data_IF_263214310771
#
_entry.id   IF_263214310771
#
_cell.length_a   1.000
_cell.length_b   1.000
_cell.length_c   1.000
_cell.angle_alpha   90.00
_cell.angle_beta   90.00
_cell.angle_gamma   90.00
#
_symmetry.space_group_name_H-M   'P 1'
#
loop_
_entity.id
_entity.type
_entity.pdbx_description
1 polymer ?
#
# COMPACT_ATOMS: atom_id res chain seq x y z
N UNK A 1 19.56 10.19 8.63
CA UNK A 1 18.50 10.87 9.48
C UNK A 1 16.99 10.97 8.21
N UNK A 2 16.18 10.42 8.66
CA UNK A 2 14.97 10.42 7.77
C UNK A 2 14.70 11.31 7.33
N UNK A 3 14.07 12.64 7.86
CA UNK A 3 13.68 13.43 8.07
C UNK A 3 14.44 14.31 7.09
N UNK A 4 15.42 14.40 6.47
CA UNK A 4 15.85 14.67 5.46
C UNK A 4 15.59 14.40 4.02
N UNK A 5 15.20 12.92 4.27
CA UNK A 5 14.56 11.74 2.81
C UNK A 5 13.36 11.65 2.89
N UNK A 6 11.80 12.44 2.99
CA UNK A 6 11.21 11.74 3.43
C UNK A 6 10.18 10.98 2.26
N UNK A 7 11.11 11.30 0.44
CA UNK A 7 10.12 10.61 -0.47
C UNK A 7 11.35 9.13 0.09
N UNK A 8 12.15 8.82 0.09
CA UNK A 8 13.04 7.30 0.74
C UNK A 8 12.14 6.64 2.07
N UNK A 9 11.67 7.59 2.93
CA UNK A 9 11.07 7.24 4.46
C UNK A 9 9.66 6.71 3.91
N UNK A 10 9.21 7.27 2.76
CA UNK A 10 7.77 7.05 2.55
C UNK A 10 7.66 5.97 1.96
N UNK A 11 8.38 5.12 0.50
CA UNK A 11 8.51 4.44 -0.31
C UNK A 11 8.96 3.41 1.09
N UNK A 12 10.28 3.44 1.70
CA UNK A 12 10.51 2.47 2.65
C UNK A 12 9.23 2.01 3.42
N UNK A 13 8.39 2.76 4.09
CA UNK A 13 7.12 2.88 4.68
C UNK A 13 5.99 1.40 3.87
N UNK A 14 6.15 2.32 2.73
CA UNK A 14 5.02 1.44 2.28
C UNK A 14 5.11 0.31 1.92
N UNK A 15 6.76 0.09 1.08
CA UNK A 15 7.17 -1.27 1.54
C UNK A 15 6.32 -2.46 2.42
N UNK A 16 7.20 -1.82 3.76
CA UNK A 16 6.89 -2.16 4.54
C UNK A 16 5.42 -2.92 5.47
N UNK A 17 4.80 -1.61 4.69
CA UNK A 17 3.41 -2.01 4.60
C UNK A 17 2.73 -2.80 4.62
N UNK A 18 2.99 -2.74 3.01
CA UNK A 18 2.49 -4.18 2.34
C UNK A 18 3.14 -5.75 2.44
N UNK A 19 4.75 -5.58 2.84
CA UNK A 19 5.08 -6.86 3.51
C UNK A 19 4.03 -7.42 4.68
N UNK A 20 3.80 -6.66 5.84
CA UNK A 20 3.14 -6.76 7.12
C UNK A 20 1.39 -7.44 6.37
N UNK A 21 1.20 -7.22 5.23
CA UNK A 21 -0.36 -7.16 4.43
C UNK A 21 -0.36 -8.47 4.76
N UNK A 22 -0.60 -9.88 5.47
CA UNK A 22 -1.13 -10.88 4.82
C UNK A 22 -1.72 -11.87 3.84
N UNK A 23 -2.61 -11.12 3.75
CA UNK A 23 -3.84 -11.33 2.50
C UNK A 23 -2.75 -11.18 1.19
N UNK A 24 -2.15 -9.86 0.65
CA UNK A 24 -1.67 -9.72 -0.18
C UNK A 24 -0.40 -10.71 -0.21
N UNK A 25 0.50 -10.85 0.91
CA UNK A 25 1.49 -11.86 1.37
C UNK A 25 1.66 -13.72 0.52
N UNK A 26 0.32 -13.71 0.85
CA UNK A 26 -0.16 -15.16 0.85
C UNK A 26 -0.91 -15.30 -0.80
N UNK A 27 -1.27 -14.22 -1.65
CA UNK A 27 -1.33 -14.44 -2.74
C UNK A 27 -0.97 -14.26 -3.51
N UNK A 28 0.42 -13.67 -3.52
CA UNK A 28 1.64 -13.42 -4.08
C UNK A 28 2.49 -15.53 -3.77
N UNK A 29 2.48 -15.76 -2.31
CA UNK A 29 3.04 -16.79 -2.56
C UNK A 29 2.43 -18.59 -3.66
N UNK A 30 0.83 -18.03 -3.05
CA UNK A 30 0.04 -19.55 -4.17
C UNK A 30 -0.34 -19.11 -5.28
N UNK A 31 0.56 -17.82 -6.04
CA UNK A 31 0.08 -17.27 -7.52
C UNK A 31 -1.10 -17.06 -7.74
N UNK A 32 -2.31 -16.16 -6.61
CA UNK A 32 -3.55 -16.07 -7.09
C UNK A 32 -3.83 -15.08 -8.01
N UNK A 33 -2.77 -13.75 -8.31
CA UNK A 33 -2.80 -12.90 -9.79
C UNK A 33 -1.98 -13.68 -10.43
N UNK A 34 -1.42 -15.23 -10.51
CA UNK A 34 -0.94 -15.71 -11.94
C UNK A 34 0.78 -15.42 -11.24
N UNK A 35 1.26 -15.94 -12.81
CA UNK A 35 2.58 -15.97 -12.70
C UNK A 35 3.32 -14.72 -12.37
N UNK A 36 2.78 -13.77 -12.63
CA UNK A 36 3.11 -12.26 -12.15
C UNK A 36 2.64 -11.62 -11.11
N UNK A 37 2.22 -12.23 -10.50
CA UNK A 37 1.33 -11.60 -8.99
C UNK A 37 2.92 -10.85 -8.03
N UNK A 38 3.70 -11.68 -8.19
CA UNK A 38 4.69 -10.36 -8.01
C UNK A 38 5.08 -9.30 -8.34
N UNK A 39 5.13 -9.25 -9.64
CA UNK A 39 5.24 -8.04 -10.46
C UNK A 39 3.69 -7.17 -10.26
N UNK A 40 2.68 -7.68 -10.56
CA UNK A 40 1.54 -6.61 -9.52
C UNK A 40 1.67 -6.21 -8.48
N UNK A 41 2.25 -6.74 -7.45
CA UNK A 41 2.30 -5.93 -6.17
C UNK A 41 3.58 -5.36 -5.94
N UNK A 42 4.48 -5.19 -6.89
CA UNK A 42 5.71 -3.96 -7.04
C UNK A 42 4.66 -2.52 -8.00
N UNK A 43 3.89 -3.36 -8.86
CA UNK A 43 3.27 -1.83 -9.44
C UNK A 43 2.43 -1.31 -8.44
N UNK A 44 1.57 -2.18 -7.62
CA UNK A 44 1.24 -1.46 -6.83
C UNK A 44 1.78 -0.84 -5.69
N UNK A 45 3.08 -1.15 -4.95
CA UNK A 45 4.11 -0.28 -4.60
C UNK A 45 4.43 0.99 -5.13
N UNK A 46 4.63 0.99 -6.71
CA UNK A 46 5.28 1.96 -7.50
C UNK A 46 3.95 3.20 -7.33
N UNK A 47 2.61 2.63 -7.33
CA UNK A 47 1.39 3.09 -7.84
C UNK A 47 1.32 4.35 -6.52
N UNK A 48 1.27 3.31 -5.46
CA UNK A 48 1.10 3.59 -4.22
C UNK A 48 2.32 4.54 -3.34
N UNK A 49 3.34 4.71 -4.12
CA UNK A 49 4.79 5.75 -4.01
C UNK A 49 4.26 7.12 -4.49
N UNK A 50 3.94 7.12 -6.38
CA UNK A 50 3.55 8.12 -7.52
C UNK A 50 2.61 8.61 -6.98
N UNK A 51 1.16 8.35 -6.28
CA UNK A 51 0.23 8.56 -5.70
C UNK A 51 0.36 9.53 -4.43
N UNK A 52 1.38 8.79 -3.31
CA UNK A 52 1.47 9.88 -2.16
C UNK A 52 2.07 11.05 -2.70
N UNK A 53 3.26 10.49 -3.46
CA UNK A 53 4.26 11.69 -3.55
C UNK A 53 3.40 12.98 -4.53
N UNK A 54 2.78 13.06 -5.52
CA UNK A 54 2.36 13.56 -6.31
C UNK A 54 1.20 14.07 -6.51
N UNK A 55 0.53 13.82 -5.67
CA UNK A 55 -0.95 14.29 -5.46
C UNK A 55 -0.80 15.34 -4.78
N UNK A 56 -1.34 16.69 -5.35
CA UNK A 56 -1.69 17.89 -4.86
C UNK A 56 -2.72 18.01 -4.02
N UNK A 57 -3.79 17.01 -3.65
CA UNK A 57 -4.96 16.86 -2.77
C UNK A 57 -4.69 15.83 -1.90
N UNK A 58 -5.28 16.35 -0.52
CA UNK A 58 -5.15 15.34 0.53
C UNK A 58 -5.56 13.84 0.05
N UNK A 59 -4.90 12.83 0.27
CA UNK A 59 -5.49 11.64 0.35
C UNK A 59 -6.06 11.42 1.08
N UNK A 60 -7.44 10.77 0.70
CA UNK A 60 -8.04 10.47 1.96
C UNK A 60 -7.73 8.85 2.30
N UNK A 61 -8.27 8.21 3.68
CA UNK A 61 -8.15 6.93 4.03
C UNK A 61 -8.88 6.17 3.18
N UNK A 62 -10.20 6.57 2.86
CA UNK A 62 -11.48 5.93 2.38
C UNK A 62 -11.23 5.51 0.29
N UNK A 63 -10.61 6.88 0.17
CA UNK A 63 -9.49 6.23 -1.48
C UNK A 63 -9.12 5.16 -1.67
N UNK A 64 -7.72 5.04 -0.54
CA UNK A 64 -6.89 4.12 -0.44
C UNK A 64 -7.18 2.76 -0.14
N UNK A 65 -8.63 2.74 0.66
CA UNK A 65 -9.32 1.41 1.01
C UNK A 65 -10.08 0.70 -0.57
N UNK A 66 -10.43 2.02 -1.10
CA UNK A 66 -11.55 1.34 -2.24
C UNK A 66 -9.77 0.90 -3.47
N UNK A 67 -8.84 1.59 -3.34
CA UNK A 67 -7.36 0.93 -3.92
C UNK A 67 -7.42 -0.31 -3.79
N UNK A 68 -7.13 -0.56 -2.04
CA UNK A 68 -6.85 -1.89 -2.06
C UNK A 68 -8.03 -2.73 -2.01
N UNK A 69 -8.95 -2.41 -2.28
CA UNK A 69 -10.21 -3.52 -2.30
C UNK A 69 -10.14 -3.88 -3.61
N UNK A 70 -10.23 -2.95 -4.98
CA UNK A 70 -9.79 -2.90 -6.44
C UNK A 70 -8.43 -3.98 -6.65
N UNK A 71 -7.65 -3.83 -5.71
CA UNK A 71 -6.19 -4.50 -6.26
C UNK A 71 -6.41 -5.86 -5.92
N UNK A 72 -6.87 -6.48 -4.76
CA UNK A 72 -6.93 -7.30 -4.05
C UNK A 72 -7.83 -8.19 -4.78
N UNK A 73 -8.98 -7.99 -5.32
CA UNK A 73 -10.28 -8.53 -5.67
C UNK A 73 -9.74 -8.64 -7.23
N UNK A 74 -9.32 -7.99 -8.44
CA UNK A 74 -9.12 -7.89 -9.36
C UNK A 74 -8.15 -8.38 -10.32
N UNK A 75 -7.09 -7.82 -9.36
CA UNK A 75 -5.55 -8.80 -9.68
C UNK A 75 -4.97 -9.85 -9.09
N UNK A 76 -5.62 -9.88 -8.01
CA UNK A 76 -5.22 -11.33 -6.58
C UNK A 76 -6.53 -12.67 -6.61
N UNK A 77 -7.93 -11.90 -7.28
CA UNK A 77 -8.84 -13.02 -6.98
C UNK A 77 -9.34 -12.86 -5.66
N UNK A 78 -8.90 -11.72 -4.54
CA UNK A 78 -9.43 -12.18 -3.66
C UNK A 78 -10.25 -11.51 -2.93
N UNK A 79 -11.65 -12.51 -2.42
CA UNK A 79 -12.31 -11.64 -1.28
C UNK A 79 -12.10 -11.35 0.25
N UNK A 80 -11.26 -10.14 0.08
CA UNK A 80 -10.26 -9.62 1.66
C UNK A 80 -11.66 -9.40 2.84
N UNK A 81 -12.62 -10.29 3.14
CA UNK A 81 -13.66 -9.94 4.14
C UNK A 81 -13.00 -10.05 5.42
N UNK A 82 -12.25 -10.32 5.88
CA UNK A 82 -11.12 -10.28 7.07
C UNK A 82 -10.96 -8.78 7.90
N UNK A 83 -11.45 -7.87 7.07
CA UNK A 83 -11.40 -6.41 7.87
C UNK A 83 -9.87 -6.17 7.41
N UNK A 84 -8.92 -6.76 6.74
CA UNK A 84 -7.44 -6.06 6.58
C UNK A 84 -7.02 -5.21 6.17
N UNK A 85 -7.98 -5.22 4.44
CA UNK A 85 -8.11 -3.88 4.12
C UNK A 85 -8.11 -2.56 4.25
N UNK A 86 -9.43 -2.28 5.45
CA UNK A 86 -9.69 -1.14 6.48
C UNK A 86 -7.97 -1.17 7.42
N UNK A 87 -7.83 -1.93 7.45
CA UNK A 87 -6.42 -1.74 8.70
C UNK A 87 -5.29 -1.45 8.43
N UNK A 88 -5.52 -1.74 6.63
CA UNK A 88 -4.07 -1.37 5.86
C UNK A 88 -4.28 0.04 5.23
N UNK A 89 -5.20 0.38 4.95
CA UNK A 89 -5.90 1.53 4.51
C UNK A 89 -5.62 2.85 5.85
N UNK A 90 -5.79 2.55 6.53
CA UNK A 90 -5.39 3.68 8.06
C UNK A 90 -3.89 3.61 8.02
N UNK A 91 -3.34 2.08 7.97
CA UNK A 91 -1.83 2.29 8.41
C UNK A 91 -1.01 3.22 7.22
N UNK A 92 -1.44 2.98 5.95
CA UNK A 92 -1.22 3.62 4.78
C UNK A 92 -1.32 5.13 5.36
N UNK A 93 -2.53 5.85 5.62
CA UNK A 93 -3.08 6.84 5.64
C UNK A 93 -2.26 7.58 6.88
N UNK A 94 -1.93 6.74 8.09
CA UNK A 94 -1.15 7.38 8.95
C UNK A 94 0.40 7.62 8.51
N UNK A 95 0.84 6.66 7.67
CA UNK A 95 2.35 6.60 7.39
C UNK A 95 2.33 8.06 6.76
N UNK A 96 1.49 8.29 5.68
CA UNK A 96 1.62 9.57 4.96
C UNK A 96 1.60 10.74 5.60
N UNK A 97 0.97 10.83 6.97
CA UNK A 97 0.65 12.07 7.81
C UNK A 97 1.78 12.07 8.49
N UNK A 98 2.76 10.56 9.27
CA UNK A 98 3.89 11.15 9.98
C UNK A 98 5.31 11.39 9.05
N UNK A 99 5.22 11.44 7.56
CA UNK A 99 6.24 11.84 6.70
C UNK A 99 5.87 13.13 6.19
N UNK A 100 4.70 13.92 6.10
CA UNK A 100 4.64 15.28 6.05
C UNK A 100 4.36 15.51 7.50
N UNK A 101 4.40 15.39 8.32
CA UNK A 101 4.87 15.95 9.99
C UNK A 101 5.96 15.45 10.25
N UNK A 102 7.16 14.99 9.22
CA UNK A 102 8.48 14.65 9.98
C UNK A 102 8.71 14.26 11.14
N UNK A 103 7.65 13.14 11.21
CA UNK A 103 7.44 12.53 12.72
C UNK A 103 8.59 10.99 12.89
N UNK A 104 9.86 10.99 12.53
CA UNK A 104 10.66 9.39 12.64
C UNK A 104 12.00 9.94 13.50
#
# INVERSE_FOLDING_TARGET
>A
NWAAKPNEALACGIRLTLDEWQVLTLAIQNSWGGPDSKVKADYLFEDLCDWFTKSEKPVKQTEIEDLLFEVIRDDFHVEAEDGSVEFMSKRFFQLIRDVKAKKF
#
